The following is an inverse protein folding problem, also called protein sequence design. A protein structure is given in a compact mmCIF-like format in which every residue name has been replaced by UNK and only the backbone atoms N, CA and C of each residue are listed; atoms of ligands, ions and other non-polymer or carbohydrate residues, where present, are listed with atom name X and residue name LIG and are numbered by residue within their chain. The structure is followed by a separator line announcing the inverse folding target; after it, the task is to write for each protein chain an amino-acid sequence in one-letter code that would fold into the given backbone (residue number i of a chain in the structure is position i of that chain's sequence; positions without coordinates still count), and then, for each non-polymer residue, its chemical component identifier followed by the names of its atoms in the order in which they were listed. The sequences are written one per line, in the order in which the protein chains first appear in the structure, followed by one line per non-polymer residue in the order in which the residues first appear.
data_IF_297913708519
#
_entry.id   IF_297913708519
#
_cell.length_a   1.000
_cell.length_b   1.000
_cell.length_c   1.000
_cell.angle_alpha   90.00
_cell.angle_beta   90.00
_cell.angle_gamma   90.00
#
_symmetry.space_group_name_H-M   'P 1'
#
loop_
_entity.id
_entity.type
_entity.pdbx_description
1 polymer ?
#
# COMPACT_ATOMS: atom_id res chain seq x y z
N UNK A 1 1.82 -2.84 26.28
CA UNK A 1 1.97 -1.40 25.48
C UNK A 1 1.50 -1.74 23.79
N UNK A 2 0.41 -1.42 23.07
CA UNK A 2 0.18 -2.33 21.55
C UNK A 2 1.52 -1.06 20.82
N UNK A 3 2.42 -1.80 19.91
CA UNK A 3 3.19 -0.61 19.33
C UNK A 3 2.25 -0.21 17.87
N UNK A 4 2.96 0.97 17.42
CA UNK A 4 2.19 1.70 16.21
C UNK A 4 3.00 1.40 14.84
N UNK A 5 1.86 1.12 14.56
CA UNK A 5 2.97 0.78 12.45
C UNK A 5 4.00 1.93 12.25
N UNK A 6 3.89 3.52 12.81
CA UNK A 6 4.78 4.43 12.52
C UNK A 6 5.83 4.33 13.53
N UNK A 7 6.45 3.38 14.30
CA UNK A 7 7.42 3.56 14.98
C UNK A 7 7.97 2.40 14.86
N UNK A 8 7.95 1.30 14.20
CA UNK A 8 8.53 -0.33 13.33
C UNK A 8 9.64 -0.03 13.52
N UNK A 9 10.41 -0.70 13.51
CA UNK A 9 11.66 -0.77 12.99
C UNK A 9 11.99 -1.96 12.02
N UNK A 10 10.68 -2.90 11.86
CA UNK A 10 10.72 -4.06 11.16
C UNK A 10 9.67 -4.99 10.74
N UNK A 11 9.34 -5.67 10.38
CA UNK A 11 7.95 -6.44 9.37
C UNK A 11 7.36 -6.65 10.57
N UNK A 12 5.75 -6.22 10.39
CA UNK A 12 4.39 -7.21 10.96
C UNK A 12 5.07 -8.37 10.50
N UNK A 13 4.40 -8.84 12.30
CA UNK A 13 4.08 -10.37 12.44
C UNK A 13 2.42 -10.70 12.53
N UNK A 14 2.32 -11.77 11.73
CA UNK A 14 1.01 -12.24 11.77
C UNK A 14 0.48 -13.21 13.18
N UNK A 15 -0.80 -12.71 13.34
CA UNK A 15 -1.71 -13.17 14.62
C UNK A 15 -0.96 -11.83 15.69
N UNK A 16 -0.19 -10.69 15.42
CA UNK A 16 0.05 -9.74 16.05
C UNK A 16 -1.09 -8.81 16.23
N UNK A 17 -1.14 -7.87 17.23
CA UNK A 17 -1.93 -7.05 17.25
C UNK A 17 -0.59 -5.40 17.19
N UNK A 18 -1.74 -4.36 16.27
CA UNK A 18 -0.59 -3.55 16.69
C UNK A 18 -1.93 -2.53 16.41
N UNK A 19 -1.17 -0.71 16.48
CA UNK A 19 -1.97 0.01 16.52
C UNK A 19 -2.26 0.31 14.78
N UNK A 20 -2.89 0.70 14.06
CA UNK A 20 -2.65 0.97 12.93
C UNK A 20 -3.78 2.18 12.79
N UNK A 21 -3.22 2.86 11.45
CA UNK A 21 -3.57 4.01 10.99
C UNK A 21 -5.30 3.99 10.45
N UNK A 22 -6.50 4.33 10.49
CA UNK A 22 -7.60 3.79 10.25
C UNK A 22 -8.59 5.24 9.91
N UNK A 23 -9.16 5.02 9.06
CA UNK A 23 -10.22 6.22 8.29
C UNK A 23 -11.51 6.06 8.29
N UNK A 24 -12.58 6.44 9.07
CA UNK A 24 -14.04 6.48 8.91
C UNK A 24 -14.40 6.47 7.59
N UNK A 25 -14.78 5.82 6.45
CA UNK A 25 -15.41 6.68 4.91
C UNK A 25 -15.70 5.54 4.67
N UNK A 26 -16.66 5.61 3.40
CA UNK A 26 -16.92 4.44 2.33
C UNK A 26 -16.35 3.99 1.57
N UNK A 27 -16.53 2.85 1.41
CA UNK A 27 -15.54 1.81 0.37
C UNK A 27 -16.34 1.28 -0.10
N UNK A 28 -16.68 1.53 -1.35
CA UNK A 28 -17.78 0.24 -2.19
C UNK A 28 -16.86 -1.08 -2.45
N UNK A 29 -17.86 -2.11 -2.61
CA UNK A 29 -19.79 -2.19 -2.17
C UNK A 29 -19.68 -2.37 -0.24
N UNK A 30 -18.38 -2.05 -0.09
CA UNK A 30 -18.26 -2.34 1.71
C UNK A 30 -18.92 -1.84 2.74
N UNK A 31 -19.55 -0.24 2.22
CA UNK A 31 -20.11 0.30 2.90
C UNK A 31 -18.91 1.08 3.69
N UNK A 32 -19.65 2.22 4.68
CA UNK A 32 -19.08 3.18 5.74
C UNK A 32 -18.37 1.78 6.80
N UNK A 33 -16.64 2.21 7.33
CA UNK A 33 -16.42 1.75 8.37
C UNK A 33 -15.49 2.33 8.35
N UNK A 34 -14.25 2.08 9.71
CA UNK A 34 -12.88 2.51 9.89
C UNK A 34 -11.77 1.73 9.34
N UNK A 35 -11.42 1.92 8.27
CA UNK A 35 -10.79 1.27 7.20
C UNK A 35 -9.65 1.02 7.65
N UNK A 36 -8.50 0.35 7.53
CA UNK A 36 -7.09 0.34 7.95
C UNK A 36 -6.27 0.84 6.87
N UNK A 37 -5.90 1.95 6.56
CA UNK A 37 -4.81 2.70 5.73
C UNK A 37 -3.01 2.46 5.69
N UNK A 38 -3.07 2.64 4.88
CA UNK A 38 -1.13 2.75 4.07
C UNK A 38 -0.85 4.08 3.30
N UNK A 39 0.23 4.72 4.05
CA UNK A 39 0.51 5.98 3.47
C UNK A 39 -0.08 6.97 3.40
N UNK A 40 0.74 7.84 3.04
CA UNK A 40 -0.22 9.43 3.35
C UNK A 40 -1.06 9.47 2.72
N UNK A 41 -2.59 9.95 2.50
CA UNK A 41 -3.50 11.00 1.43
C UNK A 41 -2.68 10.96 0.03
N UNK A 42 -3.44 10.78 -1.47
CA UNK A 42 -2.27 11.40 -2.07
C UNK A 42 -3.47 11.27 -3.45
N UNK A 43 -3.20 12.31 -4.72
CA UNK A 43 -2.89 11.51 -5.85
C UNK A 43 -2.20 11.28 -6.82
N UNK A 44 -2.42 10.34 -7.93
CA UNK A 44 -1.08 9.86 -8.47
C UNK A 44 -1.80 10.16 -10.09
N UNK A 45 -2.60 11.33 -10.49
CA UNK A 45 -2.98 11.85 -11.68
C UNK A 45 -1.71 12.14 -12.55
N UNK A 46 -0.69 12.09 -12.40
CA UNK A 46 0.81 11.95 -12.85
C UNK A 46 0.88 10.71 -12.98
N UNK A 47 1.39 9.86 -14.72
CA UNK A 47 1.45 8.62 -14.97
C UNK A 47 0.01 7.76 -15.00
N UNK A 48 -0.37 7.49 -13.62
CA UNK A 48 -1.40 7.04 -13.33
C UNK A 48 -3.38 6.87 -13.88
N UNK A 49 -3.19 8.98 -13.93
CA UNK A 49 -4.41 9.44 -13.83
C UNK A 49 -5.37 9.14 -12.55
N UNK A 50 -5.03 9.18 -11.61
CA UNK A 50 -6.19 8.99 -10.44
C UNK A 50 -6.03 10.74 -10.21
N UNK A 51 -7.24 11.31 -10.77
CA UNK A 51 -7.21 12.42 -10.30
C UNK A 51 -7.89 12.64 -8.66
N UNK A 52 -8.53 11.91 -8.27
CA UNK A 52 -9.14 12.33 -7.11
C UNK A 52 -8.41 11.53 -5.48
N UNK A 53 -7.95 12.62 -5.00
CA UNK A 53 -7.44 12.25 -3.64
C UNK A 53 -7.73 10.69 -2.61
N UNK A 54 -6.94 10.02 -2.37
CA UNK A 54 -7.52 8.51 -2.19
C UNK A 54 -6.58 8.11 -0.96
N UNK A 55 -6.62 7.18 -0.15
CA UNK A 55 -6.11 6.41 0.68
C UNK A 55 -6.29 4.66 0.13
N UNK A 56 -5.25 3.85 0.34
CA UNK A 56 -5.04 2.81 -0.49
C UNK A 56 -4.85 2.01 1.13
N UNK A 57 -5.96 1.02 1.27
CA UNK A 57 -5.92 0.26 2.13
C UNK A 57 -4.68 -0.84 2.43
N UNK A 58 -4.20 -1.05 3.76
CA UNK A 58 -3.28 -2.09 4.06
C UNK A 58 -4.06 -3.61 4.68
N UNK A 59 -3.87 -4.28 3.10
CA UNK A 59 -4.13 -5.70 3.31
C UNK A 59 -3.95 -6.11 4.36
N UNK A 60 -2.65 -6.07 4.81
CA UNK A 60 -1.91 -6.69 5.99
C UNK A 60 -3.62 -6.60 7.32
N UNK A 61 -3.73 -6.05 7.32
CA UNK A 61 -4.88 -5.94 8.31
C UNK A 61 -6.66 -6.25 8.00
N UNK A 62 -6.98 -6.03 6.45
CA UNK A 62 -8.04 -5.82 6.18
C UNK A 62 -8.75 -7.27 6.59
N UNK A 63 -10.18 -7.14 7.24
CA UNK A 63 -10.83 -8.44 7.77
C UNK A 63 -10.77 -9.67 6.01
N UNK A 64 -10.38 -10.88 6.28
CA UNK A 64 -11.62 -11.38 5.78
C UNK A 64 -12.34 -12.23 6.03
N UNK A 65 -13.55 -11.89 5.24
CA UNK A 65 -15.09 -12.46 5.46
C UNK A 65 -15.33 -13.71 4.61
N UNK A 66 -16.21 -13.95 5.57
CA UNK A 66 -16.76 -15.26 4.64
C UNK A 66 -17.38 -15.16 3.21
N UNK A 67 -16.17 -15.21 2.09
CA UNK A 67 -16.54 -15.56 1.15
C UNK A 67 -15.60 -14.40 0.22
N UNK A 68 -14.82 -13.65 1.07
CA UNK A 68 -13.88 -12.59 0.24
C UNK A 68 -12.68 -12.99 0.56
N UNK A 69 -12.39 -14.62 -0.04
CA UNK A 69 -11.39 -15.29 0.26
C UNK A 69 -10.80 -15.32 -1.88
N UNK A 70 -11.44 -14.81 -2.23
CA UNK A 70 -11.83 -15.03 -3.61
C UNK A 70 -10.60 -13.97 -4.15
N UNK A 71 -10.06 -14.10 -5.19
CA UNK A 71 -8.90 -12.88 -6.46
C UNK A 71 -9.51 -11.57 -6.51
N UNK A 72 -11.23 -11.67 -6.94
CA UNK A 72 -11.78 -10.20 -7.18
C UNK A 72 -11.32 -9.08 -5.81
N UNK A 73 -11.70 -9.69 -4.56
CA UNK A 73 -11.56 -9.08 -3.34
C UNK A 73 -10.23 -8.47 -2.87
N UNK A 74 -9.15 -9.48 -3.34
CA UNK A 74 -7.82 -8.81 -2.61
C UNK A 74 -7.70 -8.08 -3.84
N UNK A 75 -7.75 -8.36 -5.40
CA UNK A 75 -7.67 -7.56 -6.17
C UNK A 75 -8.06 -5.97 -6.01
N UNK A 76 -9.41 -5.95 -5.64
CA UNK A 76 -10.01 -4.46 -5.10
C UNK A 76 -9.30 -4.13 -4.32
N UNK A 77 -9.05 -4.66 -3.28
CA UNK A 77 -8.21 -3.56 -1.82
C UNK A 77 -6.75 -3.11 -2.50
N UNK A 78 -6.32 -3.73 -3.63
CA UNK A 78 -5.26 -2.92 -4.00
C UNK A 78 -5.24 -1.79 -4.99
N UNK A 79 -6.14 -2.62 -6.10
CA UNK A 79 -6.24 -1.14 -7.45
C UNK A 79 -7.96 -0.44 -6.92
N UNK A 80 -8.29 -0.49 -6.23
CA UNK A 80 -9.56 0.49 -6.02
C UNK A 80 -9.44 1.50 -4.56
N UNK A 81 -8.60 2.46 -4.56
CA UNK A 81 -8.18 2.67 -3.42
C UNK A 81 -9.67 3.49 -3.00
N UNK A 82 -9.51 4.14 -1.64
CA UNK A 82 -10.70 4.31 -1.13
C UNK A 82 -10.64 6.14 -1.76
N UNK A 83 -11.48 6.63 -2.54
CA UNK A 83 -11.49 7.80 -2.81
C UNK A 83 -12.28 8.72 -2.18
N UNK A 84 -12.11 10.18 -2.33
CA UNK A 84 -12.83 11.35 -2.35
C UNK A 84 -12.63 11.94 -3.79
N UNK A 85 -14.52 12.16 -3.73
CA UNK A 85 -15.03 12.15 -5.00
C UNK A 85 -16.69 12.62 -5.03
N UNK A 86 -17.05 12.99 -6.00
CA UNK A 86 -18.78 13.81 -5.82
C UNK A 86 -19.39 11.51 -5.71
N UNK A 87 -20.13 11.93 -4.80
CA UNK A 87 -20.73 10.80 -4.39
C UNK A 87 -20.64 9.82 -3.45
N UNK A 88 -19.09 10.05 -3.50
CA UNK A 88 -18.27 8.62 -2.71
C UNK A 88 -17.16 9.96 -1.98
N UNK A 89 -17.85 9.93 -0.24
CA UNK A 89 -16.73 10.52 0.34
C UNK A 89 -16.51 12.16 0.22
N UNK A 90 -17.21 12.38 -0.49
CA UNK A 90 -17.23 14.03 -1.05
C UNK A 90 -17.10 15.23 -0.23
N UNK A 91 -17.17 14.91 1.44
CA UNK A 91 -16.75 15.68 2.05
C UNK A 91 -15.45 15.85 2.63
N UNK A 92 -14.44 14.76 1.34
CA UNK A 92 -12.82 14.49 1.99
C UNK A 92 -13.33 13.39 2.96
N UNK A 93 -12.04 13.41 3.80
CA UNK A 93 -11.54 11.86 4.95
C UNK A 93 -11.61 12.53 6.04
N UNK A 94 -12.48 12.37 6.96
CA UNK A 94 -11.55 12.50 8.59
C UNK A 94 -10.55 12.40 9.19
N UNK A 95 -10.56 12.83 10.25
CA UNK A 95 -8.88 12.48 10.92
C UNK A 95 -8.35 10.97 10.95
N UNK A 96 -7.19 11.31 10.31
CA UNK A 96 -6.74 9.35 10.80
C UNK A 96 -6.89 9.13 12.10
N UNK A 97 -7.60 7.81 13.01
CA UNK A 97 -7.33 7.41 14.09
C UNK A 97 -6.50 5.98 14.22
N UNK A 98 -6.15 6.15 15.32
CA UNK A 98 -5.40 4.46 15.59
C UNK A 98 -6.02 3.44 16.33
N UNK A 99 -6.20 2.46 15.54
CA UNK A 99 -7.14 1.33 16.05
C UNK A 99 -6.18 -0.21 16.76
N UNK A 100 -6.54 -0.42 17.11
CA UNK A 100 -6.24 -2.07 17.44
C UNK A 100 -6.41 -2.69 16.53
N UNK A 101 -5.74 -3.71 15.39
CA UNK A 101 -5.93 -4.80 14.71
C UNK A 101 -4.84 -5.41 14.72
N UNK A 102 -5.53 -6.66 14.17
CA UNK A 102 -4.40 -7.98 14.39
C UNK A 102 -3.75 -8.00 12.38
N UNK A 103 -2.32 -8.21 12.64
CA UNK A 103 -2.11 -8.53 11.56
C UNK A 103 -2.55 -9.77 10.84
N UNK A 104 -3.32 -9.98 9.83
CA UNK A 104 -4.32 -11.43 9.36
C UNK A 104 -3.03 -11.82 8.20
N UNK A 105 -1.85 -11.39 7.40
CA UNK A 105 -1.27 -11.75 6.77
C UNK A 105 0.31 -10.56 6.38
N UNK A 106 1.27 -11.14 5.86
CA UNK A 106 2.44 -10.04 5.56
C UNK A 106 1.94 -8.96 4.61
N UNK A 107 1.61 -9.46 3.58
CA UNK A 107 0.98 -8.98 2.08
C UNK A 107 -0.22 -9.39 1.83
N UNK A 108 -0.69 -8.38 0.30
CA UNK A 108 -1.71 -8.47 -0.28
C UNK A 108 -1.81 -9.94 -0.75
N UNK A 109 -2.81 -10.99 -0.76
CA UNK A 109 -2.80 -12.19 -1.39
C UNK A 109 -2.52 -12.26 -2.83
N UNK A 110 -2.61 -11.15 -3.80
CA UNK A 110 -2.54 -10.82 -5.46
C UNK A 110 -0.96 -9.99 -5.30
N UNK A 111 -0.43 -9.93 -3.99
CA UNK A 111 0.92 -9.20 -4.73
C UNK A 111 1.63 -9.39 -6.09
N UNK A 112 1.59 -11.28 -6.17
CA UNK A 112 2.47 -11.41 -7.17
C UNK A 112 1.90 -10.97 -8.35
N UNK A 113 0.49 -11.62 -8.67
CA UNK A 113 -0.31 -11.17 -9.96
C UNK A 113 -0.38 -10.07 -10.36
N UNK A 114 -0.56 -8.83 -9.39
CA UNK A 114 -0.30 -7.50 -9.64
C UNK A 114 0.43 -6.69 -10.23
N UNK A 115 1.96 -7.53 -9.52
CA UNK A 115 3.38 -6.79 -9.96
C UNK A 115 3.38 -7.25 -11.46
N UNK A 116 3.07 -8.38 -12.17
CA UNK A 116 3.09 -8.49 -13.13
C UNK A 116 2.94 -7.56 -13.45
N UNK A 117 1.15 -7.43 -13.77
CA UNK A 117 0.16 -6.44 -14.11
C UNK A 117 0.79 -5.29 -14.68
N UNK A 118 1.30 -4.58 -13.21
CA UNK A 118 1.82 -3.45 -13.21
C UNK A 118 3.21 -2.96 -13.80
N UNK A 119 3.68 -4.23 -14.03
CA UNK A 119 5.05 -4.40 -15.02
C UNK A 119 5.00 -4.30 -16.57
N UNK A 120 3.82 -4.87 -16.80
CA UNK A 120 3.04 -4.47 -18.19
C UNK A 120 2.21 -3.81 -18.50
N UNK A 121 1.87 -3.19 -17.84
CA UNK A 121 1.64 -1.38 -17.56
C UNK A 121 1.54 -0.13 -18.19
N UNK A 122 1.31 0.41 -19.25
CA UNK A 122 2.24 1.36 -19.36
C UNK A 122 1.99 2.89 -18.29
N UNK A 123 1.05 2.97 -17.92
CA UNK A 123 0.88 3.78 -16.68
C UNK A 123 1.89 3.66 -15.27
N UNK A 124 2.11 2.36 -15.22
CA UNK A 124 3.25 2.03 -14.36
C UNK A 124 4.03 2.11 -14.38
N UNK A 125 4.60 1.63 -15.99
CA UNK A 125 5.93 1.98 -16.23
C UNK A 125 6.25 3.45 -16.44
N UNK A 126 5.28 4.01 -16.58
CA UNK A 126 5.91 6.06 -16.17
C UNK A 126 5.92 6.11 -15.09
N UNK A 127 5.07 5.63 -14.14
CA UNK A 127 5.40 6.37 -12.53
C UNK A 127 6.87 5.33 -12.46
N UNK A 128 7.14 4.34 -12.44
CA UNK A 128 8.34 3.31 -11.90
C UNK A 128 9.39 3.85 -13.19
N UNK A 129 9.74 4.81 -14.25
CA UNK A 129 10.68 4.88 -15.34
C UNK A 129 10.81 6.28 -14.09
N UNK A 130 9.97 7.54 -13.39
CA UNK A 130 10.39 8.27 -12.75
C UNK A 130 10.94 8.15 -11.86
N UNK A 131 11.49 7.58 -10.94
CA UNK A 131 11.96 6.77 -9.64
C UNK A 131 13.27 5.93 -10.32
N UNK A 132 12.85 5.35 -10.88
CA UNK A 132 14.41 4.29 -11.38
C UNK A 132 15.53 4.77 -11.21
N UNK A 133 16.61 4.21 -10.15
CA UNK A 133 17.83 4.87 -9.60
C UNK A 133 17.47 5.86 -8.56
N UNK A 134 16.58 6.01 -8.45
CA UNK A 134 16.82 7.24 -7.13
C UNK A 134 16.99 6.46 -5.82
N UNK A 135 17.32 7.11 -4.97
CA UNK A 135 17.73 6.83 -3.67
C UNK A 135 16.53 7.21 -2.55
N UNK A 136 16.20 6.08 -2.17
CA UNK A 136 15.13 6.18 -0.88
C UNK A 136 15.36 6.43 0.19
N UNK A 137 14.55 7.34 1.16
CA UNK A 137 15.37 8.36 2.10
C UNK A 137 15.19 7.04 3.08
N UNK A 138 16.34 7.27 4.40
CA UNK A 138 16.34 6.25 5.29
C UNK A 138 15.86 7.29 6.75
N UNK A 139 14.56 6.71 7.33
CA UNK A 139 14.53 7.56 9.07
C UNK A 139 14.60 7.18 9.85
N UNK A 140 15.59 6.00 10.01
CA UNK A 140 16.05 5.38 11.19
C UNK A 140 15.41 4.25 11.45
N UNK A 141 14.08 3.84 11.10
CA UNK A 141 13.48 2.59 10.88
C UNK A 141 13.59 1.63 10.25
N UNK A 142 13.89 2.29 9.16
CA UNK A 142 13.84 2.26 7.03
C UNK A 142 14.08 2.62 6.24
N UNK A 143 13.50 2.44 5.18
CA UNK A 143 13.42 2.95 4.01
C UNK A 143 12.40 3.65 3.85
N UNK A 144 11.63 4.46 2.92
CA UNK A 144 10.83 5.42 3.01
C UNK A 144 10.92 5.68 1.42
N UNK A 145 9.63 5.05 0.67
CA UNK A 145 9.58 5.04 -0.55
C UNK A 145 9.42 6.72 -1.34
N UNK A 146 10.28 6.42 -1.83
CA UNK A 146 9.91 8.57 -2.75
C UNK A 146 9.04 8.14 -3.30
N UNK A 147 8.09 7.65 -3.82
CA UNK A 147 7.16 8.19 -4.34
C UNK A 147 5.97 9.21 -3.56
N UNK A 148 5.47 8.48 -2.71
CA UNK A 148 4.26 8.75 -1.49
C UNK A 148 4.91 9.07 -0.31
N UNK A 149 6.38 8.66 0.01
CA UNK A 149 7.09 9.36 1.33
C UNK A 149 6.20 7.80 2.35
N UNK A 150 6.20 6.70 1.69
CA UNK A 150 5.47 5.34 2.53
C UNK A 150 6.60 5.01 3.31
N UNK A 151 6.43 4.96 4.65
CA UNK A 151 7.66 3.82 5.41
C UNK A 151 7.50 2.55 5.06
N UNK A 152 9.00 2.03 4.73
CA UNK A 152 8.58 0.48 4.61
C UNK A 152 9.25 -0.09 5.70
N UNK A 153 9.94 0.20 6.46
CA UNK A 153 9.82 -0.48 7.65
C UNK A 153 9.42 -1.75 8.25
N UNK A 154 8.22 -1.32 7.85
CA UNK A 154 7.37 -2.64 8.42
C UNK A 154 7.00 -3.65 7.20
N UNK A 155 7.73 -3.77 6.14
CA UNK A 155 7.35 -4.52 4.82
C UNK A 155 8.84 -5.43 5.04
N UNK A 156 8.49 -6.97 4.96
CA UNK A 156 9.76 -8.03 5.13
C UNK A 156 10.05 -7.67 3.40
N UNK A 157 11.02 -8.03 2.95
CA UNK A 157 11.92 -7.66 1.67
C UNK A 157 11.65 -9.12 1.52
N UNK A 158 11.55 -9.33 -0.24
CA UNK A 158 11.31 -10.87 -0.36
C UNK A 158 12.35 -11.05 -1.76
N UNK A 159 13.43 -11.87 -1.52
CA UNK A 159 14.47 -12.11 -2.27
C UNK A 159 15.37 -10.29 -2.63
N UNK A 160 15.93 -9.97 -1.20
CA UNK A 160 16.32 -8.95 -0.73
C UNK A 160 15.67 -7.80 -1.41
N UNK A 161 14.19 -7.61 -2.15
CA UNK A 161 13.93 -6.73 -2.78
C UNK A 161 12.89 -6.19 -1.88
N UNK A 162 12.70 -4.45 -1.28
CA UNK A 162 11.04 -4.24 -0.47
C UNK A 162 9.99 -3.97 -1.87
N UNK A 163 8.66 -4.36 -1.41
CA UNK A 163 7.95 -4.56 -2.39
C UNK A 163 6.87 -2.95 -1.64
N UNK A 164 7.18 -1.97 -2.74
CA UNK A 164 5.94 -0.73 -2.17
C UNK A 164 4.74 -1.04 -2.69
N UNK A 165 3.50 -1.55 -1.22
CA UNK A 165 2.44 -1.84 -1.04
C UNK A 165 1.44 -1.01 -2.12
N UNK A 166 1.97 0.15 -2.34
CA UNK A 166 0.64 1.69 -3.09
C UNK A 166 0.80 1.26 -4.62
N UNK A 167 2.20 1.10 -4.75
CA UNK A 167 2.20 1.11 -6.47
C UNK A 167 3.25 0.19 -6.63
N UNK A 168 3.43 -0.60 -6.58
CA UNK A 168 4.04 -1.78 -6.80
C UNK A 168 5.89 -1.48 -7.19
N UNK A 169 6.34 0.05 -6.68
CA UNK A 169 7.61 0.06 -6.29
C UNK A 169 8.64 -0.85 -6.15
N UNK A 170 9.58 -1.18 -6.80
CA UNK A 170 10.75 -2.24 -5.88
C UNK A 170 12.22 -1.80 -5.54
N UNK A 171 12.14 -1.81 -4.32
CA UNK A 171 13.42 -1.15 -3.57
C UNK A 171 14.65 -2.53 -3.43
N UNK A 172 15.63 -1.78 -3.36
CA UNK A 172 16.86 -2.71 -2.96
C UNK A 172 16.51 -2.95 -1.63
N UNK A 173 16.29 -4.05 -0.94
CA UNK A 173 16.75 -3.53 0.93
C UNK A 173 18.01 -3.54 1.63
N UNK A 174 19.15 -3.37 0.79
CA UNK A 174 20.49 -3.32 1.36
C UNK A 174 20.89 -1.61 0.84
N UNK A 175 20.81 -1.32 -0.16
CA UNK A 175 21.33 0.40 -0.77
C UNK A 175 19.62 1.18 -0.77
N UNK A 176 18.67 0.66 -0.59
CA UNK A 176 17.17 1.64 -1.11
C UNK A 176 17.28 2.16 -2.17
N UNK A 177 18.30 1.44 -3.35
CA UNK A 177 18.01 2.20 -4.80
C UNK A 177 16.26 1.82 -5.44
N UNK A 178 15.97 2.37 -5.95
CA UNK A 178 14.69 1.69 -6.37
C UNK A 178 15.43 1.07 -7.65
N UNK A 179 14.80 -0.11 -7.95
CA UNK A 179 15.07 -0.81 -9.35
C UNK A 179 14.07 -0.56 -10.20
N UNK A 180 14.70 -1.23 -11.37
CA UNK A 180 13.38 -1.15 -12.67
C UNK A 180 12.90 -2.33 -12.38
N UNK A 181 11.73 -2.16 -13.12
CA UNK A 181 10.46 -3.12 -13.47
C UNK A 181 10.99 -4.26 -14.04
N UNK A 182 10.67 -5.42 -13.69
CA UNK A 182 11.29 -7.01 -14.75
C UNK A 182 9.79 -6.97 -15.69
N UNK A 183 10.12 -6.46 -16.74
CA UNK A 183 9.90 -6.72 -17.83
C UNK A 183 9.76 -8.15 -17.92
N UNK A 184 8.76 -8.95 -18.29
CA UNK A 184 9.43 -10.82 -18.28
C UNK A 184 9.67 -10.38 -20.18
N UNK A 185 10.82 -11.17 -19.92
CA UNK A 185 11.45 -11.35 -21.58
C UNK A 185 10.47 -11.91 -22.16
N UNK A 186 10.11 -10.81 -23.55
CA UNK A 186 9.12 -11.25 -24.54
C UNK A 186 9.66 -12.97 -25.21
#
# INVERSE_FOLDING_TARGET
MLARLDELTGPVEVGKFYLVPTVRAKWMPYGVRDWPIIGPQHNDKHCLDFEHTHYHLDARFMPSWHGHHCEWYWSHVAVSPMQAKRGLNAGGFPPVVWKRRECKRLENPQTDALFKRAAESKTFQCLHADYVGRQAKHDGRGWVCPHRSVPLADHAPVDGVIRCPLHFMRIDASTGKVLASEVPSQ
#
